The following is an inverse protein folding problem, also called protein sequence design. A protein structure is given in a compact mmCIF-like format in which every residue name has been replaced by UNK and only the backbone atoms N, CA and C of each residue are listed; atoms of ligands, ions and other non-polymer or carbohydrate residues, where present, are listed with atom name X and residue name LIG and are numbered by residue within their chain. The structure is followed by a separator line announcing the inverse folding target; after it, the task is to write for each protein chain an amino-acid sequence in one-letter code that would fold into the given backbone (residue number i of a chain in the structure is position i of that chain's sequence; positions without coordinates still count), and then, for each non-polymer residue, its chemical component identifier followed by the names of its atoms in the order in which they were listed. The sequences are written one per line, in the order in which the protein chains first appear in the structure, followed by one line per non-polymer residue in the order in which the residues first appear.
data_IF_333804824136
#
_entry.id   IF_333804824136
#
_cell.length_a   1.000
_cell.length_b   1.000
_cell.length_c   1.000
_cell.angle_alpha   90.00
_cell.angle_beta   90.00
_cell.angle_gamma   90.00
#
_symmetry.space_group_name_H-M   'P 1'
#
loop_
_entity.id
_entity.type
_entity.pdbx_description
1 polymer ?
#
# COMPACT_ATOMS: atom_id res chain seq x y z
N UNK A 1 38.72 -53.79 -24.89
CA UNK A 1 39.21 -52.28 -24.12
C UNK A 1 38.17 -51.03 -24.01
N UNK A 2 37.13 -51.20 -25.53
CA UNK A 2 35.67 -50.12 -25.25
C UNK A 2 34.70 -50.38 -23.87
N UNK A 3 34.75 -52.04 -23.30
CA UNK A 3 33.65 -51.86 -22.39
C UNK A 3 34.05 -51.35 -20.96
N UNK A 4 35.25 -51.07 -20.53
CA UNK A 4 35.28 -50.31 -19.33
C UNK A 4 35.39 -48.72 -19.85
N UNK A 5 35.72 -48.11 -21.10
CA UNK A 5 35.42 -46.90 -21.26
C UNK A 5 34.05 -46.39 -21.29
N UNK A 6 33.53 -47.32 -21.09
CA UNK A 6 31.70 -46.78 -21.15
C UNK A 6 31.22 -47.32 -19.99
N UNK A 7 32.03 -47.74 -18.96
CA UNK A 7 31.25 -47.44 -17.71
C UNK A 7 31.72 -46.25 -16.89
N UNK A 8 33.30 -45.29 -17.24
CA UNK A 8 33.38 -44.50 -16.68
C UNK A 8 32.49 -43.25 -17.06
N UNK A 9 31.77 -43.84 -18.26
CA UNK A 9 30.80 -42.28 -18.96
C UNK A 9 29.97 -42.65 -18.16
N UNK A 10 29.39 -43.28 -17.96
CA UNK A 10 27.76 -44.16 -17.52
C UNK A 10 27.77 -43.69 -15.63
N UNK A 11 29.15 -43.75 -15.12
CA UNK A 11 29.47 -43.24 -13.76
C UNK A 11 29.20 -41.69 -13.55
N UNK A 12 29.69 -41.17 -14.54
CA UNK A 12 29.70 -39.26 -14.33
C UNK A 12 28.38 -38.79 -14.80
N UNK A 13 27.26 -39.62 -15.29
CA UNK A 13 26.26 -39.49 -15.26
C UNK A 13 25.36 -39.53 -13.83
N UNK A 14 25.53 -39.75 -13.07
CA UNK A 14 24.73 -40.18 -11.78
C UNK A 14 24.80 -39.26 -10.95
N UNK A 15 25.84 -37.97 -10.98
CA UNK A 15 26.09 -37.20 -10.18
C UNK A 15 25.35 -35.94 -10.30
N UNK A 16 24.97 -35.53 -11.22
CA UNK A 16 23.85 -34.33 -11.85
C UNK A 16 22.75 -34.37 -10.79
N UNK A 17 22.14 -34.98 -10.44
CA UNK A 17 20.69 -35.36 -9.88
C UNK A 17 20.68 -35.36 -8.74
N UNK A 18 20.94 -34.08 -7.74
CA UNK A 18 20.76 -34.48 -5.94
C UNK A 18 21.84 -32.97 -5.59
N UNK A 19 21.11 -31.54 -6.04
CA UNK A 19 20.79 -30.68 -5.80
C UNK A 19 19.83 -29.79 -5.22
N UNK A 20 19.10 -31.30 -4.30
CA UNK A 20 18.10 -30.67 -3.60
C UNK A 20 18.69 -29.80 -2.53
N UNK A 21 18.20 -28.51 -3.01
CA UNK A 21 19.18 -27.71 -1.56
C UNK A 21 17.73 -27.51 -1.11
N UNK A 22 17.84 -28.11 0.38
CA UNK A 22 17.45 -28.26 1.49
C UNK A 22 18.70 -27.33 2.39
N UNK A 23 19.21 -26.23 1.66
CA UNK A 23 19.67 -25.26 2.00
C UNK A 23 17.94 -24.76 3.18
N UNK A 24 18.76 -25.14 4.66
CA UNK A 24 19.09 -23.72 5.30
C UNK A 24 19.98 -22.98 4.84
N UNK A 25 19.56 -21.82 4.06
CA UNK A 25 19.83 -21.00 3.84
C UNK A 25 20.44 -20.33 4.76
N UNK A 26 21.21 -20.50 5.50
CA UNK A 26 21.96 -19.37 6.73
C UNK A 26 21.74 -17.89 5.68
N UNK A 27 20.70 -17.59 6.43
CA UNK A 27 19.90 -16.29 6.08
C UNK A 27 20.99 -15.62 6.21
N UNK A 28 21.61 -15.02 5.30
CA UNK A 28 22.02 -13.55 4.94
C UNK A 28 20.65 -12.73 4.68
N UNK A 29 20.01 -12.85 6.05
CA UNK A 29 19.38 -11.54 6.43
C UNK A 29 20.18 -10.09 5.75
N UNK A 30 20.28 -9.84 4.51
CA UNK A 30 20.10 -8.14 4.24
C UNK A 30 19.16 -7.69 5.47
N UNK A 31 19.66 -7.22 6.17
CA UNK A 31 18.63 -6.00 7.25
C UNK A 31 18.70 -4.92 6.35
N UNK A 32 17.59 -5.47 5.48
CA UNK A 32 16.33 -4.37 5.07
C UNK A 32 16.46 -4.00 6.48
N UNK A 33 16.66 -2.84 6.99
CA UNK A 33 15.64 -2.23 8.08
C UNK A 33 14.07 -2.03 7.59
N UNK A 34 13.21 -2.62 8.68
CA UNK A 34 12.16 -2.78 7.81
C UNK A 34 11.54 -1.65 8.57
N UNK A 35 11.48 0.07 7.42
CA UNK A 35 11.16 0.90 7.77
C UNK A 35 9.63 0.86 8.65
N UNK A 36 8.99 1.65 9.28
CA UNK A 36 8.75 1.67 10.26
C UNK A 36 7.23 2.17 9.52
N UNK A 37 5.99 0.91 8.94
CA UNK A 37 5.05 1.27 8.54
C UNK A 37 3.95 2.02 9.21
N UNK A 38 3.25 3.21 8.68
CA UNK A 38 2.47 4.47 9.42
C UNK A 38 1.59 4.79 8.32
N UNK A 39 0.25 4.23 8.99
CA UNK A 39 -0.89 4.70 8.08
C UNK A 39 -2.25 4.35 8.78
N UNK A 40 -2.95 4.91 7.86
CA UNK A 40 -4.08 5.33 8.82
C UNK A 40 -4.97 7.05 8.67
N UNK A 41 -5.56 7.27 9.17
CA UNK A 41 -6.86 5.93 10.45
C UNK A 41 -7.86 5.77 9.01
N UNK A 42 -8.00 4.17 9.71
CA UNK A 42 -9.22 3.27 9.16
C UNK A 42 -10.13 4.04 10.06
N UNK A 43 -11.46 4.44 9.64
CA UNK A 43 -12.34 4.44 10.13
C UNK A 43 -13.66 3.31 10.05
N UNK A 44 -13.81 2.89 10.68
CA UNK A 44 -15.17 1.51 10.87
C UNK A 44 -16.03 2.00 11.92
N UNK A 45 -17.49 2.20 10.69
CA UNK A 45 -18.93 2.04 11.49
C UNK A 45 -19.28 0.90 12.05
N UNK A 46 -19.28 0.81 13.25
CA UNK A 46 -20.09 -0.10 13.65
C UNK A 46 -21.16 -0.34 15.09
N UNK A 47 -22.47 -0.79 14.85
CA UNK A 47 -23.39 -0.61 15.69
C UNK A 47 -23.58 0.82 16.61
N UNK A 48 -23.76 1.85 16.50
CA UNK A 48 -23.83 3.46 16.27
C UNK A 48 -22.59 4.14 16.89
N UNK A 49 -21.09 3.53 16.92
CA UNK A 49 -20.16 3.99 16.99
C UNK A 49 -19.13 3.50 15.97
N UNK A 50 -18.17 4.57 15.67
CA UNK A 50 -17.09 5.00 15.17
C UNK A 50 -15.80 3.80 15.70
N UNK A 51 -15.04 3.07 15.32
CA UNK A 51 -14.22 2.74 15.25
C UNK A 51 -12.86 3.18 14.34
N UNK A 52 -11.36 3.64 14.82
CA UNK A 52 -10.35 4.01 14.42
C UNK A 52 -9.32 3.29 14.36
N UNK A 53 -8.95 2.81 13.25
CA UNK A 53 -7.34 2.17 13.34
C UNK A 53 -6.38 2.57 12.52
N UNK A 54 -5.52 2.74 13.45
CA UNK A 54 -4.03 3.27 12.55
C UNK A 54 -2.84 1.92 12.55
N UNK A 55 -2.23 1.97 11.52
CA UNK A 55 -1.22 1.30 11.76
C UNK A 55 0.44 2.34 12.06
N UNK A 56 0.98 1.56 13.21
CA UNK A 56 1.79 3.00 13.56
C UNK A 56 3.29 1.77 13.86
N UNK A 57 4.15 1.96 13.17
CA UNK A 57 5.54 1.40 13.39
C UNK A 57 5.15 -0.61 13.39
N UNK A 58 4.47 -0.06 12.26
CA UNK A 58 3.61 -1.87 11.89
C UNK A 58 3.27 -2.46 12.81
N UNK A 59 2.58 -1.79 13.74
CA UNK A 59 1.35 -2.54 14.74
C UNK A 59 0.23 -1.65 14.69
N UNK A 60 -0.80 -2.50 14.97
CA UNK A 60 -2.05 -2.09 14.52
C UNK A 60 -2.59 -1.45 15.98
N UNK A 61 -2.91 -0.10 16.19
CA UNK A 61 -3.54 0.31 17.48
C UNK A 61 -5.53 0.40 17.08
N UNK A 62 -6.42 0.62 17.96
CA UNK A 62 -7.18 0.78 17.79
C UNK A 62 -8.06 1.50 18.86
N UNK A 63 -9.10 2.37 18.40
CA UNK A 63 -9.41 3.57 19.66
C UNK A 63 -11.33 3.37 18.93
N UNK A 64 -11.91 3.26 20.32
CA UNK A 64 -13.40 3.66 19.58
C UNK A 64 -13.45 5.18 19.83
N UNK A 65 -14.44 5.53 19.13
CA UNK A 65 -14.61 7.24 19.23
C UNK A 65 -15.67 7.41 18.97
N UNK A 66 -16.33 8.55 19.25
CA UNK A 66 -17.90 9.23 19.51
C UNK A 66 -18.58 8.93 17.91
N UNK A 67 -19.90 8.42 18.01
CA UNK A 67 -20.35 8.29 16.38
C UNK A 67 -20.19 9.85 15.75
N UNK A 68 -19.74 10.99 16.12
CA UNK A 68 -20.35 12.14 15.40
C UNK A 68 -18.79 12.79 15.74
N UNK A 69 -17.57 11.50 15.85
CA UNK A 69 -16.51 12.35 15.61
C UNK A 69 -15.70 12.74 13.98
N UNK A 70 -16.48 11.70 12.92
CA UNK A 70 -16.09 12.31 11.75
C UNK A 70 -18.06 12.34 10.82
N UNK A 71 -18.26 13.01 9.96
CA UNK A 71 -18.83 12.88 9.01
C UNK A 71 -18.98 11.65 7.97
N UNK A 72 -19.87 10.71 8.66
CA UNK A 72 -20.03 9.55 7.81
C UNK A 72 -20.97 9.49 6.89
N UNK A 73 -22.19 10.54 6.55
CA UNK A 73 -22.81 11.00 5.43
C UNK A 73 -22.33 11.48 4.41
N UNK A 74 -22.27 10.43 3.44
CA UNK A 74 -22.23 11.02 1.84
C UNK A 74 -23.38 11.02 0.95
N UNK A 75 -23.54 12.68 1.41
CA UNK A 75 -24.59 13.27 0.32
C UNK A 75 -24.36 12.80 -0.87
N UNK A 76 -25.49 13.11 -1.72
CA UNK A 76 -25.67 13.30 -3.28
C UNK A 76 -25.43 14.64 -3.43
N UNK A 77 -24.35 15.36 -4.56
CA UNK A 77 -24.22 16.42 -4.70
C UNK A 77 -24.93 16.12 -6.18
N UNK A 78 -25.11 17.66 -6.81
CA UNK A 78 -25.42 17.96 -8.24
C UNK A 78 -24.34 17.50 -9.29
N UNK A 79 -24.23 16.94 -10.14
CA UNK A 79 -23.77 16.80 -11.34
C UNK A 79 -23.15 17.59 -12.07
N UNK A 80 -24.07 18.50 -12.48
CA UNK A 80 -24.19 19.54 -13.52
C UNK A 80 -23.94 21.44 -12.63
N UNK A 81 -22.84 21.62 -13.23
CA UNK A 81 -22.27 23.14 -12.87
C UNK A 81 -22.65 24.21 -13.94
N UNK A 82 -22.82 25.14 -13.73
CA UNK A 82 -23.45 26.10 -14.72
C UNK A 82 -23.27 27.60 -14.26
N UNK A 83 -22.73 28.61 -15.07
CA UNK A 83 -22.33 30.11 -14.77
C UNK A 83 -21.19 30.08 -13.54
N UNK A 84 -19.91 28.60 -13.99
CA UNK A 84 -19.13 29.30 -12.95
C UNK A 84 -17.94 29.82 -13.62
N UNK A 85 -17.80 30.85 -12.53
CA UNK A 85 -16.39 31.85 -13.58
C UNK A 85 -15.13 31.55 -13.65
N UNK A 86 -14.65 31.00 -12.32
CA UNK A 86 -12.83 30.39 -12.25
C UNK A 86 -13.17 28.93 -11.64
N UNK A 87 -12.46 28.12 -12.37
CA UNK A 87 -12.07 26.64 -12.22
C UNK A 87 -10.91 26.15 -12.40
N UNK A 88 -10.65 24.91 -11.66
CA UNK A 88 -9.20 24.45 -11.79
C UNK A 88 -9.64 23.17 -11.56
N UNK A 89 -8.89 22.26 -12.89
CA UNK A 89 -9.27 20.31 -12.37
C UNK A 89 -7.82 20.19 -12.28
N UNK A 90 -8.04 18.93 -11.86
CA UNK A 90 -7.16 17.90 -11.76
C UNK A 90 -7.67 16.82 -11.86
N UNK A 91 -6.49 15.46 -11.64
CA UNK A 91 -6.83 14.20 -12.01
C UNK A 91 -5.85 13.73 -11.70
N UNK A 92 -5.77 12.12 -11.07
CA UNK A 92 -4.75 11.12 -11.18
C UNK A 92 -3.72 11.52 -10.21
N UNK A 93 -4.04 12.02 -9.09
CA UNK A 93 -3.29 12.18 -7.88
C UNK A 93 -2.50 10.65 -7.23
N UNK A 94 -2.85 9.59 -7.56
CA UNK A 94 -2.74 8.48 -7.36
C UNK A 94 -2.09 8.14 -5.53
N UNK A 95 -2.51 8.97 -4.84
CA UNK A 95 -1.43 9.22 -3.24
C UNK A 95 -0.27 9.60 -3.53
N UNK A 96 -0.06 10.74 -4.21
CA UNK A 96 0.62 11.42 -4.48
C UNK A 96 0.35 12.56 -3.46
N UNK A 97 0.40 12.66 -2.17
CA UNK A 97 -0.54 13.62 -1.17
C UNK A 97 0.60 15.22 -1.38
N UNK A 98 1.70 14.87 -1.04
CA UNK A 98 2.66 16.29 -0.58
C UNK A 98 2.92 16.77 -2.03
N UNK A 99 2.70 16.04 -3.28
CA UNK A 99 2.93 17.04 -4.66
C UNK A 99 1.95 17.37 -4.94
N UNK A 100 0.69 16.97 -4.52
CA UNK A 100 -0.75 17.47 -4.73
C UNK A 100 -0.91 18.70 -3.80
N UNK A 101 -0.45 18.45 -2.33
CA UNK A 101 -0.64 20.09 -1.84
C UNK A 101 0.32 21.06 -2.35
N UNK A 102 1.63 20.38 -2.69
CA UNK A 102 2.17 21.82 -3.24
C UNK A 102 1.93 22.42 -4.24
N UNK A 103 1.09 21.80 -5.13
CA UNK A 103 0.41 21.74 -6.43
C UNK A 103 -0.64 23.37 -6.25
N UNK A 104 -1.19 22.85 -5.40
CA UNK A 104 -2.73 23.54 -4.83
C UNK A 104 -2.01 24.69 -3.91
N UNK A 105 -0.98 24.69 -3.22
CA UNK A 105 -0.60 26.14 -2.66
C UNK A 105 0.16 26.80 -3.69
N UNK A 106 1.15 26.22 -4.39
CA UNK A 106 1.63 27.10 -5.62
C UNK A 106 0.93 27.91 -6.90
N UNK A 107 -0.47 27.43 -6.97
CA UNK A 107 -0.96 27.65 -7.73
C UNK A 107 -2.00 28.50 -7.25
N UNK A 108 -2.35 29.50 -5.62
CA UNK A 108 -2.91 30.25 -5.12
C UNK A 108 -4.20 29.71 -5.38
N UNK A 109 -4.82 28.23 -5.25
CA UNK A 109 -6.10 27.99 -5.27
C UNK A 109 -6.52 27.30 -3.88
N UNK A 110 -6.99 28.56 -3.52
CA UNK A 110 -7.36 28.72 -2.67
C UNK A 110 -9.32 27.48 -2.31
N UNK A 111 -8.90 26.19 -2.23
CA UNK A 111 -9.70 25.34 -1.95
C UNK A 111 -9.91 24.83 -0.43
N UNK A 112 -11.37 24.69 0.05
CA UNK A 112 -12.37 23.91 0.86
C UNK A 112 -11.58 22.55 0.12
N UNK A 113 -10.37 21.30 0.29
CA UNK A 113 -10.35 20.14 -0.09
C UNK A 113 -11.40 19.78 0.91
N UNK A 114 -12.31 19.45 0.52
CA UNK A 114 -13.26 18.26 1.34
C UNK A 114 -12.57 17.03 0.28
N UNK A 115 -11.50 16.24 1.13
CA UNK A 115 -11.47 15.05 0.65
C UNK A 115 -12.23 13.61 0.46
N UNK A 116 -13.49 13.99 -0.05
CA UNK A 116 -14.11 12.73 -0.37
C UNK A 116 -13.28 11.94 -1.24
N UNK A 117 -12.90 10.56 -0.29
CA UNK A 117 -12.52 9.87 -1.18
C UNK A 117 -13.31 9.12 -1.65
N UNK A 118 -13.30 8.46 -2.93
CA UNK A 118 -14.20 7.39 -3.44
C UNK A 118 -13.34 5.94 -2.94
N UNK A 119 -13.60 5.14 -2.04
CA UNK A 119 -13.56 3.88 -1.96
C UNK A 119 -14.93 2.88 -2.56
#
# INVERSE_FOLDING_TARGET
MIKQLCLLTFLSLAFLKGFSQDASTETEVSQTEKLPINDGPYIFINQGHLIEKNIANAKVTTKKLNATAYDTLYRQEGSTFSKVSKMAVFSDIHGQYQLAVDLLKNNHTRFTISLRQFT
#
